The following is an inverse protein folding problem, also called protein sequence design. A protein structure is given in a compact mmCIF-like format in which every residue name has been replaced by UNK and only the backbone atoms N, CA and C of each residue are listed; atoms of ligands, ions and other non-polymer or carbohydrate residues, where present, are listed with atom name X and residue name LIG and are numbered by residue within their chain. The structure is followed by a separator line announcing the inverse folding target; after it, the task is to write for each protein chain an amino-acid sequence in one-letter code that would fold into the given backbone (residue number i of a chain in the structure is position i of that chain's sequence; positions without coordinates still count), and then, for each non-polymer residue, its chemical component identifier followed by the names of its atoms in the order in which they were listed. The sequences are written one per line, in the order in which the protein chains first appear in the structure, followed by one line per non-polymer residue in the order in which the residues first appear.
data_IF_564469699913
#
_entry.id   IF_564469699913
#
_cell.length_a   1.000
_cell.length_b   1.000
_cell.length_c   1.000
_cell.angle_alpha   90.00
_cell.angle_beta   90.00
_cell.angle_gamma   90.00
#
_symmetry.space_group_name_H-M   'P 1'
#
loop_
_entity.id
_entity.type
_entity.pdbx_description
1 polymer ?
#
# COMPACT_ATOMS: atom_id res chain seq x y z
N UNK A 1 21.90 13.82 -1.97
CA UNK A 1 21.66 14.89 -0.48
C UNK A 1 21.60 13.95 0.59
N UNK A 2 22.05 13.63 1.89
CA UNK A 2 21.36 13.04 2.92
C UNK A 2 20.43 13.36 3.32
N UNK A 3 19.99 12.26 4.26
CA UNK A 3 18.74 12.34 3.96
C UNK A 3 18.20 13.59 5.40
N UNK A 4 19.03 14.04 5.95
CA UNK A 4 19.06 15.14 6.77
C UNK A 4 18.85 16.65 6.31
N UNK A 5 19.64 16.50 5.56
CA UNK A 5 19.56 17.84 4.70
C UNK A 5 18.20 18.06 3.81
N UNK A 6 16.96 17.05 3.49
CA UNK A 6 16.16 16.85 3.06
C UNK A 6 15.03 17.75 3.79
N UNK A 7 14.60 19.17 3.12
CA UNK A 7 13.79 19.59 3.60
C UNK A 7 12.28 19.63 3.24
N UNK A 8 12.38 18.62 4.74
CA UNK A 8 10.23 18.72 4.61
C UNK A 8 9.78 19.50 5.73
N UNK A 9 8.70 19.46 5.83
CA UNK A 9 7.89 20.17 7.36
C UNK A 9 8.31 18.54 8.25
N UNK A 10 9.21 19.13 9.07
CA UNK A 10 9.22 17.61 10.09
C UNK A 10 7.91 17.65 10.87
N UNK A 11 7.38 18.73 10.71
CA UNK A 11 6.37 18.86 12.00
C UNK A 11 5.47 17.85 11.66
N UNK A 12 4.77 17.81 10.77
CA UNK A 12 3.44 16.95 10.03
C UNK A 12 4.29 15.98 9.15
N UNK A 13 5.12 16.18 8.40
CA UNK A 13 5.89 15.17 7.54
C UNK A 13 6.63 14.04 7.85
N UNK A 14 7.04 12.76 7.53
CA UNK A 14 8.08 12.05 7.88
C UNK A 14 8.54 11.71 6.44
N UNK A 15 10.37 11.26 6.44
CA UNK A 15 10.83 10.44 5.66
C UNK A 15 10.20 9.44 5.02
N UNK A 16 10.43 8.31 4.16
CA UNK A 16 10.55 6.92 3.77
C UNK A 16 10.75 6.52 4.62
N UNK A 17 11.19 5.10 4.63
CA UNK A 17 11.70 3.75 5.61
C UNK A 17 12.67 3.54 4.96
N UNK A 18 13.77 2.96 5.56
CA UNK A 18 15.13 2.60 5.29
C UNK A 18 15.13 1.28 3.79
N UNK A 19 13.88 0.17 4.74
CA UNK A 19 13.79 -0.54 3.50
C UNK A 19 13.42 0.05 2.19
N UNK A 20 12.40 0.89 2.20
CA UNK A 20 11.69 1.42 0.71
C UNK A 20 12.99 2.89 0.07
N UNK A 21 13.94 3.58 0.89
CA UNK A 21 15.31 3.61 0.40
C UNK A 21 16.07 2.52 -0.18
N UNK A 22 16.26 1.30 0.59
CA UNK A 22 16.87 0.96 -0.14
C UNK A 22 16.35 -0.01 -1.43
N UNK A 23 15.10 -0.36 -1.71
CA UNK A 23 14.43 -0.31 -2.46
C UNK A 23 15.14 0.19 -4.02
N UNK A 24 14.31 1.88 -3.40
CA UNK A 24 15.01 2.67 -4.37
C UNK A 24 15.98 2.58 -5.46
N UNK A 25 17.17 2.81 -3.96
CA UNK A 25 18.32 2.89 -3.94
C UNK A 25 18.77 1.49 -5.46
N UNK A 26 18.30 0.07 -5.36
CA UNK A 26 18.40 -0.61 -5.58
C UNK A 26 18.02 -0.81 -7.13
N UNK A 27 16.77 -0.49 -7.33
CA UNK A 27 16.22 0.05 -9.18
C UNK A 27 17.02 1.16 -9.67
N UNK A 28 17.68 2.21 -8.77
CA UNK A 28 18.50 3.15 -9.76
C UNK A 28 19.96 2.63 -9.93
N UNK A 29 20.17 1.60 -9.36
CA UNK A 29 21.34 0.92 -9.51
C UNK A 29 21.23 -0.12 -10.81
N UNK A 30 20.02 -0.16 -10.63
CA UNK A 30 20.02 -1.40 -11.89
C UNK A 30 20.04 -0.54 -13.66
N UNK A 31 19.36 0.60 -13.56
CA UNK A 31 18.99 1.22 -14.91
C UNK A 31 19.82 2.40 -14.68
N UNK A 32 20.64 3.10 -13.79
CA UNK A 32 21.70 4.17 -14.03
C UNK A 32 23.21 3.80 -13.90
N UNK A 33 23.65 4.15 -14.88
CA UNK A 33 25.42 3.76 -14.83
C UNK A 33 25.93 4.66 -13.30
N UNK A 34 27.04 3.98 -12.30
CA UNK A 34 27.65 4.20 -11.56
C UNK A 34 27.32 6.29 -11.57
N UNK A 35 28.41 7.00 -12.58
CA UNK A 35 28.40 7.72 -12.28
C UNK A 35 27.11 9.07 -12.16
N UNK A 36 25.69 8.40 -12.68
CA UNK A 36 24.59 9.15 -12.79
C UNK A 36 23.73 8.90 -11.31
N UNK A 37 24.09 7.67 -10.60
CA UNK A 37 23.06 7.08 -9.62
C UNK A 37 22.67 7.88 -8.41
N UNK A 38 23.92 8.97 -8.12
CA UNK A 38 23.51 9.92 -6.90
C UNK A 38 23.00 11.07 -7.13
N UNK A 39 22.78 12.10 -8.75
CA UNK A 39 21.91 12.47 -8.92
C UNK A 39 20.67 12.05 -9.00
N UNK A 40 20.56 11.04 -10.07
CA UNK A 40 19.46 10.32 -10.24
C UNK A 40 18.10 10.25 -8.65
N UNK A 41 18.88 9.88 -7.56
CA UNK A 41 18.53 9.78 -6.13
C UNK A 41 18.25 10.89 -5.68
N UNK A 42 19.09 11.94 -5.81
CA UNK A 42 18.86 13.21 -5.64
C UNK A 42 17.69 14.04 -5.88
N UNK A 43 17.11 13.53 -7.40
CA UNK A 43 16.16 13.63 -7.77
C UNK A 43 14.61 13.18 -7.52
N UNK A 44 14.65 12.24 -6.68
CA UNK A 44 14.11 11.17 -6.29
C UNK A 44 13.57 12.25 -4.87
N UNK A 45 14.86 12.44 -4.00
CA UNK A 45 14.72 13.10 -3.21
C UNK A 45 13.87 14.20 -3.04
N UNK A 46 14.32 14.83 -4.10
CA UNK A 46 13.63 16.73 -4.06
C UNK A 46 12.29 16.47 -4.72
N UNK A 47 12.09 15.64 -5.53
CA UNK A 47 10.35 15.20 -6.02
C UNK A 47 10.07 14.99 -5.26
N UNK A 48 10.32 13.95 -4.14
CA UNK A 48 9.10 13.82 -2.70
C UNK A 48 8.92 15.06 -1.86
N UNK A 49 10.50 15.65 -1.59
CA UNK A 49 10.06 16.69 -1.12
C UNK A 49 9.12 17.86 -1.42
N UNK A 50 8.95 18.18 -2.85
CA UNK A 50 8.03 19.05 -3.55
C UNK A 50 6.59 18.64 -3.00
N UNK A 51 6.82 17.09 -3.94
CA UNK A 51 5.53 16.88 -3.52
C UNK A 51 4.62 16.99 -2.10
N UNK A 52 5.32 16.60 -0.99
CA UNK A 52 4.81 16.69 0.35
C UNK A 52 4.51 18.07 0.48
N UNK A 53 5.23 18.95 -0.33
CA UNK A 53 5.19 20.33 0.04
C UNK A 53 3.81 20.73 -0.28
N UNK A 54 3.09 20.26 -1.26
CA UNK A 54 1.50 20.38 -1.57
C UNK A 54 0.77 19.09 -0.94
N UNK A 55 1.42 18.45 0.03
CA UNK A 55 0.22 17.45 0.64
C UNK A 55 -0.27 17.82 1.84
N UNK A 56 -1.30 16.99 2.75
CA UNK A 56 -2.35 17.76 3.64
C UNK A 56 -1.24 17.34 4.89
N UNK A 57 -1.44 17.88 6.16
CA UNK A 57 -0.38 18.12 7.29
C UNK A 57 -1.02 17.48 8.62
N UNK A 58 -2.14 16.82 8.15
CA UNK A 58 -2.62 16.09 9.24
C UNK A 58 -3.08 14.76 9.41
N UNK A 59 -2.01 14.13 8.63
CA UNK A 59 -1.91 12.32 8.88
C UNK A 59 -1.19 12.14 10.35
N UNK A 60 -0.81 13.20 11.01
CA UNK A 60 -0.35 12.32 11.67
C UNK A 60 0.90 11.94 11.84
N UNK A 61 1.56 11.95 10.75
CA UNK A 61 3.22 11.56 9.98
C UNK A 61 3.68 10.67 11.46
N UNK A 62 4.91 10.63 11.92
CA UNK A 62 5.86 9.33 12.60
C UNK A 62 4.77 9.20 13.46
N UNK A 63 3.68 9.84 14.36
CA UNK A 63 2.74 9.29 15.16
C UNK A 63 1.35 8.41 14.57
N UNK A 64 1.46 7.93 13.38
CA UNK A 64 0.27 7.69 12.75
C UNK A 64 0.86 6.19 12.34
N UNK A 65 -0.04 4.91 12.57
CA UNK A 65 0.64 3.52 12.15
C UNK A 65 0.48 2.99 10.38
N UNK A 66 -0.54 3.89 10.12
CA UNK A 66 -1.28 3.85 8.23
C UNK A 66 -0.24 5.02 7.58
N UNK A 67 -0.25 6.04 8.02
CA UNK A 67 0.72 7.35 7.83
C UNK A 67 2.03 8.01 8.24
N UNK A 68 2.49 6.33 8.81
CA UNK A 68 3.80 6.58 9.19
C UNK A 68 5.02 6.40 8.37
N UNK A 69 6.45 6.50 8.95
CA UNK A 69 7.45 5.51 8.43
C UNK A 69 6.90 4.22 7.62
N UNK A 70 7.34 3.81 6.54
CA UNK A 70 6.66 2.25 6.17
C UNK A 70 5.05 2.76 5.85
N UNK A 71 4.24 3.11 5.89
CA UNK A 71 2.72 3.36 5.31
C UNK A 71 2.75 4.33 4.18
N UNK A 72 1.99 5.06 3.68
CA UNK A 72 2.12 6.25 3.04
C UNK A 72 3.01 6.94 2.53
N UNK A 73 3.93 7.11 3.21
CA UNK A 73 4.77 8.06 2.63
C UNK A 73 6.35 7.12 2.40
N UNK A 74 5.74 5.94 2.54
CA UNK A 74 6.68 4.85 1.36
C UNK A 74 5.82 5.11 0.08
N UNK A 75 4.75 4.65 0.05
CA UNK A 75 4.25 5.03 -1.34
C UNK A 75 4.33 6.06 -2.15
N UNK A 76 4.61 7.70 -1.09
CA UNK A 76 4.46 8.57 -1.71
C UNK A 76 6.22 8.53 -2.00
N UNK A 77 7.11 7.62 -1.67
CA UNK A 77 8.66 7.82 -2.05
C UNK A 77 8.59 7.07 -3.48
N UNK A 78 7.77 6.12 -3.31
CA UNK A 78 7.89 4.95 -4.67
C UNK A 78 7.28 5.88 -5.99
N UNK A 79 5.86 6.74 -5.71
CA UNK A 79 5.86 7.57 -6.49
C UNK A 79 6.40 8.78 -6.81
N UNK A 80 7.32 9.22 -6.47
CA UNK A 80 8.09 10.21 -5.95
C UNK A 80 9.50 9.20 -7.16
N UNK A 81 10.24 8.28 -7.13
CA UNK A 81 10.61 7.31 -7.98
C UNK A 81 10.11 7.56 -9.10
N UNK A 82 9.03 6.63 -9.13
CA UNK A 82 8.32 6.51 -10.29
C UNK A 82 8.21 7.62 -11.42
N UNK A 83 7.69 8.82 -11.07
CA UNK A 83 7.93 10.22 -11.76
C UNK A 83 9.10 10.50 -12.48
N UNK A 84 10.22 10.24 -11.31
CA UNK A 84 11.62 10.46 -12.23
C UNK A 84 12.16 9.19 -13.12
N UNK A 85 11.68 8.06 -12.86
CA UNK A 85 12.68 7.16 -13.88
C UNK A 85 11.29 6.52 -14.17
N UNK A 86 9.81 7.48 -14.76
CA UNK A 86 8.95 6.74 -15.17
C UNK A 86 9.15 6.07 -16.90
N UNK A 87 10.86 6.46 -17.48
CA UNK A 87 10.87 6.13 -18.94
C UNK A 87 11.19 4.41 -18.83
N UNK A 88 11.89 4.43 -17.43
CA UNK A 88 13.08 3.07 -17.94
C UNK A 88 12.50 1.71 -16.66
N UNK A 89 10.90 2.40 -15.64
CA UNK A 89 10.72 1.41 -14.79
C UNK A 89 9.80 0.71 -15.37
N UNK A 90 9.64 -0.36 -15.47
CA UNK A 90 8.09 -1.32 -15.62
C UNK A 90 7.42 -1.20 -14.86
N UNK A 91 5.80 -1.45 -15.01
CA UNK A 91 4.60 -1.61 -13.90
C UNK A 91 5.08 -2.94 -12.78
N UNK A 92 5.62 -3.72 -13.15
CA UNK A 92 6.28 -4.87 -12.80
C UNK A 92 7.27 -4.48 -11.59
N UNK A 93 7.98 -3.91 -12.12
CA UNK A 93 9.25 -3.59 -11.05
C UNK A 93 8.41 -2.59 -10.09
N UNK A 94 7.83 -1.47 -9.97
CA UNK A 94 7.63 -0.81 -9.01
C UNK A 94 6.33 -2.03 -7.67
N UNK A 95 5.56 -3.06 -8.75
CA UNK A 95 4.45 -4.02 -8.18
C UNK A 95 5.44 -5.20 -7.18
N UNK A 96 7.21 -5.20 -7.14
CA UNK A 96 7.80 -5.95 -6.67
C UNK A 96 8.11 -5.40 -5.49
N UNK A 97 8.58 -3.68 -5.68
CA UNK A 97 8.95 -2.98 -4.83
C UNK A 97 8.36 -2.42 -3.78
N UNK A 98 6.94 -2.75 -4.24
CA UNK A 98 5.67 -2.89 -2.58
C UNK A 98 5.59 -4.48 -2.25
N UNK A 99 5.98 -5.09 -3.02
CA UNK A 99 5.90 -6.57 -2.45
C UNK A 99 7.12 -6.61 -1.39
N UNK A 100 7.89 -6.26 -1.53
CA UNK A 100 9.53 -6.72 -1.07
C UNK A 100 9.70 -5.34 0.33
N UNK A 101 8.39 -4.56 0.34
CA UNK A 101 8.23 -3.83 1.92
C UNK A 101 7.12 -4.80 2.35
N UNK A 102 5.91 -4.94 1.99
CA UNK A 102 5.12 -5.86 2.53
C UNK A 102 5.50 -7.26 3.03
N UNK A 103 5.52 -7.74 1.98
CA UNK A 103 5.04 -9.31 1.97
C UNK A 103 6.05 -10.04 3.29
N UNK A 104 7.24 -9.44 3.25
CA UNK A 104 8.79 -10.08 4.65
C UNK A 104 7.78 -9.92 5.87
N UNK A 105 6.76 -9.84 6.21
CA UNK A 105 6.29 -9.74 7.58
C UNK A 105 5.05 -10.95 7.36
N UNK A 106 4.33 -10.24 6.00
CA UNK A 106 3.34 -11.47 5.99
C UNK A 106 4.03 -12.80 5.86
N UNK A 107 5.30 -13.05 5.22
CA UNK A 107 5.74 -14.66 5.08
C UNK A 107 6.05 -14.99 6.50
N UNK A 108 6.57 -14.18 7.87
CA UNK A 108 6.62 -14.81 9.32
C UNK A 108 5.27 -15.30 9.67
N UNK A 109 4.46 -14.92 9.23
CA UNK A 109 2.85 -15.44 9.59
C UNK A 109 2.37 -16.72 8.30
N UNK A 110 3.04 -17.27 7.90
CA UNK A 110 3.04 -18.67 6.70
C UNK A 110 2.05 -19.47 8.04
N UNK A 111 2.21 -19.72 9.05
CA UNK A 111 1.39 -20.81 9.90
C UNK A 111 0.30 -20.13 9.90
N UNK A 112 -0.40 -19.16 9.47
CA UNK A 112 -1.72 -18.50 9.35
C UNK A 112 -2.67 -19.25 8.68
N UNK A 113 -3.55 -19.82 8.89
CA UNK A 113 -4.39 -20.79 8.06
C UNK A 113 -5.99 -20.26 8.46
N UNK A 114 -6.55 -18.82 7.41
CA UNK A 114 -7.13 -18.54 7.14
C UNK A 114 -9.00 -19.75 6.79
N UNK A 115 -8.56 -20.56 6.57
CA UNK A 115 -9.78 -21.69 6.30
C UNK A 115 -10.19 -21.95 7.77
N UNK A 116 -9.70 -22.13 8.89
CA UNK A 116 -9.72 -22.31 10.21
C UNK A 116 -10.37 -20.92 10.78
N UNK A 117 -11.35 -21.20 11.74
CA UNK A 117 -12.30 -20.69 12.50
C UNK A 117 -11.75 -19.44 13.28
N UNK A 118 -10.66 -19.98 14.04
CA UNK A 118 -9.81 -19.61 15.11
C UNK A 118 -8.25 -18.30 14.18
N UNK A 119 -8.30 -18.71 13.50
CA UNK A 119 -7.01 -17.53 12.72
C UNK A 119 -8.20 -16.74 11.91
N UNK A 120 -9.34 -16.96 11.48
CA UNK A 120 -10.14 -16.01 10.82
C UNK A 120 -10.80 -14.99 11.75
N UNK A 121 -11.14 -15.89 12.95
CA UNK A 121 -11.30 -14.59 13.96
C UNK A 121 -10.27 -13.72 15.08
N UNK A 122 -9.08 -14.28 14.44
CA UNK A 122 -7.86 -13.44 15.28
C UNK A 122 -7.69 -11.87 14.06
N UNK A 123 -7.44 -12.84 12.54
CA UNK A 123 -7.54 -11.41 11.29
C UNK A 123 -8.86 -10.57 11.64
N UNK A 124 -10.12 -10.64 12.15
CA UNK A 124 -11.28 -9.70 12.36
C UNK A 124 -10.86 -9.02 13.49
N UNK A 125 -10.24 -9.62 14.65
CA UNK A 125 -9.61 -8.82 15.73
C UNK A 125 -8.96 -7.83 15.03
N UNK A 126 -7.82 -7.89 14.37
CA UNK A 126 -6.61 -6.92 13.59
C UNK A 126 -7.44 -5.94 13.12
N UNK A 127 -8.25 -6.30 12.68
CA UNK A 127 -8.93 -4.87 11.35
C UNK A 127 -10.19 -3.87 12.74
N UNK A 128 -10.48 -5.28 13.45
CA UNK A 128 -11.32 -3.83 14.78
C UNK A 128 -10.06 -3.01 15.10
N UNK A 129 -8.92 -3.65 15.32
CA UNK A 129 -7.86 -2.93 16.53
C UNK A 129 -7.28 -1.73 14.90
N UNK A 130 -7.11 -2.22 14.00
CA UNK A 130 -6.78 -1.26 12.78
C UNK A 130 -7.72 -0.25 11.99
N UNK A 131 -8.84 -0.18 12.74
CA UNK A 131 -10.31 0.66 12.45
C UNK A 131 -9.89 1.69 13.28
N UNK A 132 -10.01 1.40 15.11
CA UNK A 132 -9.72 1.90 16.09
C UNK A 132 -8.59 3.15 16.05
N UNK A 133 -7.51 2.72 15.16
CA UNK A 133 -6.02 3.19 14.97
C UNK A 133 -6.70 4.71 13.42
N UNK A 134 -7.68 4.07 12.68
CA UNK A 134 -7.91 4.89 11.78
C UNK A 134 -8.65 6.40 12.43
N UNK A 135 -9.67 5.43 13.32
CA UNK A 135 -10.99 6.63 13.81
C UNK A 135 -10.11 7.59 14.78
N UNK A 136 -8.85 7.22 15.21
CA UNK A 136 -8.20 8.45 16.39
C UNK A 136 -7.57 9.37 15.08
N UNK A 137 -7.22 9.45 13.93
CA UNK A 137 -6.56 9.74 12.82
C UNK A 137 -7.35 10.64 12.00
N UNK A 138 -8.81 9.94 11.56
CA UNK A 138 -9.78 10.30 10.67
C UNK A 138 -9.07 10.40 9.20
N UNK A 139 -8.37 9.57 8.52
CA UNK A 139 -7.23 9.39 7.47
C UNK A 139 -7.90 8.46 7.06
N UNK A 140 -7.51 6.95 6.94
CA UNK A 140 -8.27 5.87 6.22
C UNK A 140 -10.06 6.18 6.77
N UNK A 141 -10.81 6.14 6.57
CA UNK A 141 -12.28 5.99 6.76
C UNK A 141 -12.77 4.56 6.62
N UNK A 142 -12.79 3.91 7.67
CA UNK A 142 -12.60 2.18 7.90
C UNK A 142 -14.10 2.02 8.49
N UNK A 143 -14.24 1.36 7.93
CA UNK A 143 -15.51 0.52 8.51
C UNK A 143 -15.49 -0.92 8.00
N UNK A 144 -16.08 -1.70 9.30
CA UNK A 144 -15.68 -3.50 9.45
C UNK A 144 -16.94 -4.12 10.07
N UNK A 145 -17.64 -4.90 8.97
CA UNK A 145 -18.75 -5.22 9.16
C UNK A 145 -18.63 -5.97 10.38
N UNK A 146 -19.92 -6.48 11.22
CA UNK A 146 -19.75 -7.55 12.32
C UNK A 146 -19.40 -8.96 12.01
N UNK A 147 -18.57 -9.48 12.61
CA UNK A 147 -18.03 -11.14 12.92
C UNK A 147 -19.45 -12.25 12.61
N UNK A 148 -19.44 -12.62 11.62
CA UNK A 148 -20.51 -13.90 11.17
C UNK A 148 -19.94 -14.94 10.74
N UNK A 149 -19.72 -16.16 11.99
CA UNK A 149 -18.46 -17.28 12.05
C UNK A 149 -19.00 -18.57 10.84
N UNK A 150 -18.21 -18.66 9.88
CA UNK A 150 -18.06 -19.34 8.59
C UNK A 150 -18.40 -18.24 7.59
N UNK A 151 -18.88 -16.88 7.45
CA UNK A 151 -18.58 -16.48 6.73
C UNK A 151 -17.69 -15.59 6.54
N UNK A 152 -16.87 -15.13 5.16
CA UNK A 152 -15.91 -13.68 5.22
C UNK A 152 -16.47 -12.48 5.71
N UNK A 153 -14.75 -12.02 6.10
CA UNK A 153 -14.74 -10.97 6.42
C UNK A 153 -14.85 -9.74 5.93
N UNK A 154 -16.00 -8.81 6.01
CA UNK A 154 -15.64 -7.73 5.02
C UNK A 154 -15.41 -6.56 6.04
N UNK A 155 -14.75 -5.80 5.55
CA UNK A 155 -14.26 -4.12 5.57
C UNK A 155 -14.36 -3.42 4.41
N UNK A 156 -13.97 -2.23 4.58
CA UNK A 156 -13.80 -1.05 3.34
C UNK A 156 -12.96 0.73 3.72
N UNK A 157 -12.39 0.67 3.18
CA UNK A 157 -12.01 2.22 3.07
C UNK A 157 -13.09 3.26 2.51
N UNK A 158 -13.30 4.17 2.64
CA UNK A 158 -13.98 5.33 1.38
C UNK A 158 -12.78 6.49 1.51
N UNK A 159 -12.19 6.31 2.32
CA UNK A 159 -10.77 7.43 2.02
C UNK A 159 -9.96 6.60 2.40
N UNK A 160 -8.51 6.74 0.82
CA UNK A 160 -7.58 6.06 1.40
C UNK A 160 -6.54 7.46 1.18
N UNK A 161 -5.30 7.82 1.88
CA UNK A 161 -4.11 8.50 2.05
C UNK A 161 -3.81 8.63 0.46
N UNK A 162 -3.36 7.28 0.10
CA UNK A 162 -2.74 6.87 -1.10
C UNK A 162 -3.24 7.35 -2.06
N UNK A 163 -4.41 6.78 -2.56
CA UNK A 163 -5.42 7.00 -3.23
C UNK A 163 -5.41 8.56 -3.62
N UNK A 164 -5.90 9.57 -2.39
CA UNK A 164 -6.44 11.07 -2.34
C UNK A 164 -4.62 11.37 -3.06
N UNK A 165 -3.80 11.07 -2.74
CA UNK A 165 -2.57 12.03 -3.19
C UNK A 165 -2.27 10.89 -4.73
N UNK A 166 -2.40 10.09 -5.16
CA UNK A 166 -2.57 9.50 -6.52
C UNK A 166 -3.10 10.77 -7.49
N UNK A 167 -4.52 10.69 -7.02
CA UNK A 167 -5.43 11.41 -7.89
C UNK A 167 -5.05 13.07 -7.78
N UNK A 168 -4.44 13.54 -6.43
CA UNK A 168 -4.15 14.86 -6.80
C UNK A 168 -3.15 15.08 -7.36
N UNK A 169 -2.04 14.16 -7.71
CA UNK A 169 -1.14 14.12 -8.53
C UNK A 169 -0.75 13.27 -9.70
N UNK A 170 -1.69 12.71 -10.15
CA UNK A 170 -1.71 12.29 -11.69
C UNK A 170 -1.11 10.86 -11.44
N UNK A 171 -0.90 10.73 -10.59
CA UNK A 171 -0.21 8.97 -10.35
C UNK A 171 -1.71 7.82 -10.37
N UNK A 172 -2.14 7.90 -10.82
CA UNK A 172 -3.57 7.01 -10.48
C UNK A 172 -2.45 5.52 -11.30
N UNK A 173 -2.30 5.70 -12.95
CA UNK A 173 -1.71 4.70 -13.53
C UNK A 173 -0.81 3.47 -12.69
N UNK A 174 -0.45 4.34 -11.49
CA UNK A 174 0.72 3.26 -10.68
C UNK A 174 0.30 2.28 -9.36
N UNK A 175 -0.91 2.71 -9.06
CA UNK A 175 -2.10 2.45 -7.65
C UNK A 175 -2.27 1.31 -8.14
N UNK A 176 -2.54 0.68 -9.39
CA UNK A 176 -2.44 -0.97 -9.09
C UNK A 176 -1.09 -1.86 -8.74
N UNK A 177 0.14 -1.72 -9.47
CA UNK A 177 1.03 -2.11 -8.51
C UNK A 177 1.29 -1.66 -7.25
N UNK A 178 0.58 -0.61 -6.51
CA UNK A 178 0.92 -0.58 -4.86
C UNK A 178 -0.44 -0.95 -4.40
N UNK A 179 -1.33 -1.55 -4.54
CA UNK A 179 -3.01 -1.81 -4.11
C UNK A 179 -2.97 -3.32 -4.55
N UNK A 180 -2.12 -4.36 -5.14
CA UNK A 180 -2.36 -6.15 -5.51
C UNK A 180 -1.39 -6.48 -4.65
N UNK A 181 -0.67 -6.12 -3.92
CA UNK A 181 0.04 -6.79 -3.51
C UNK A 181 -0.47 -7.02 -1.81
N UNK A 182 -2.00 -6.11 -1.70
CA UNK A 182 -2.92 -6.62 -0.10
C UNK A 182 -3.41 -8.35 -0.88
N UNK A 183 -3.50 -8.36 -2.55
CA UNK A 183 -3.55 -9.93 -2.93
C UNK A 183 -2.81 -10.95 -2.13
N UNK A 184 -1.05 -10.79 -2.68
CA UNK A 184 -0.02 -11.39 -2.40
C UNK A 184 -0.03 -11.48 -0.91
N UNK A 185 -0.51 -10.35 -0.04
CA UNK A 185 -0.45 -10.69 0.84
C UNK A 185 -1.68 -11.57 2.03
N UNK A 186 -2.91 -11.51 1.39
CA UNK A 186 -3.73 -12.19 1.90
C UNK A 186 -3.21 -14.02 1.45
N UNK A 187 -2.90 -14.49 0.10
CA UNK A 187 -2.06 -15.53 0.14
C UNK A 187 -1.74 -16.26 1.20
N UNK A 188 -0.28 -15.31 1.63
CA UNK A 188 0.36 -15.89 2.53
C UNK A 188 -0.46 -16.53 3.59
N UNK A 189 -1.68 -16.32 3.76
CA UNK A 189 -2.28 -16.56 5.04
C UNK A 189 -3.34 -17.80 4.86
N UNK A 190 -3.44 -18.18 3.89
CA UNK A 190 -4.31 -19.01 3.21
C UNK A 190 -5.39 -18.45 2.96
N UNK A 191 -5.53 -17.10 2.95
CA UNK A 191 -6.56 -16.32 2.48
C UNK A 191 -6.87 -15.94 0.85
N UNK A 192 -8.09 -15.72 0.45
CA UNK A 192 -8.22 -14.56 -0.65
C UNK A 192 -8.99 -13.42 -0.36
N UNK A 193 -8.26 -12.07 -0.84
CA UNK A 193 -9.11 -10.90 -1.26
C UNK A 193 -10.27 -11.29 -2.57
N UNK A 194 -11.36 -10.58 -2.30
CA UNK A 194 -12.43 -10.47 -3.13
C UNK A 194 -12.74 -8.92 -2.72
N UNK A 195 -12.16 -7.99 -4.04
CA UNK A 195 -12.34 -6.48 -4.47
C UNK A 195 -12.79 -6.41 -5.53
N UNK A 196 -13.90 -5.21 -5.88
CA UNK A 196 -14.68 -4.79 -6.92
C UNK A 196 -14.33 -3.58 -7.29
N UNK A 197 -13.94 -2.86 -6.36
CA UNK A 197 -13.59 -1.29 -6.32
C UNK A 197 -12.71 -0.62 -5.73
N UNK A 198 -11.83 0.12 -5.67
CA UNK A 198 -10.59 0.84 -5.20
C UNK A 198 -11.42 2.52 -4.86
N UNK A 199 -10.56 3.05 -3.86
CA UNK A 199 -10.62 4.38 -3.93
C UNK A 199 -10.19 5.13 -5.28
N UNK A 200 -9.08 4.87 -5.96
CA UNK A 200 -8.38 5.17 -6.97
C UNK A 200 -9.50 5.53 -8.18
N UNK A 201 -10.64 4.80 -8.57
CA UNK A 201 -11.94 4.41 -9.19
C UNK A 201 -12.55 4.32 -9.17
N UNK A 202 -13.25 4.74 -7.92
CA UNK A 202 -14.59 4.13 -7.24
C UNK A 202 -14.38 5.28 -6.09
N UNK A 203 -15.98 4.31 -5.14
CA UNK A 203 -16.02 5.15 -4.13
C UNK A 203 -15.43 4.84 -2.65
N UNK A 204 -14.85 3.62 -2.72
CA UNK A 204 -14.39 2.88 -1.80
C UNK A 204 -13.03 1.59 -2.34
N UNK A 205 -12.44 1.48 -1.07
CA UNK A 205 -11.54 0.40 -1.34
C UNK A 205 -12.20 -1.17 -1.02
N UNK A 206 -13.18 -1.91 -1.63
CA UNK A 206 -13.61 -2.79 -0.64
C UNK A 206 -12.69 -4.34 -0.35
N UNK A 207 -13.11 -4.26 1.20
CA UNK A 207 -12.12 -5.55 1.46
C UNK A 207 -12.81 -6.90 1.65
N UNK A 208 -13.40 -7.78 0.74
CA UNK A 208 -14.06 -9.46 1.67
C UNK A 208 -13.17 -10.70 1.48
N UNK A 209 -12.55 -10.83 2.63
CA UNK A 209 -11.72 -11.89 2.74
C UNK A 209 -12.30 -12.87 3.08
N UNK A 210 -11.96 -14.04 2.31
CA UNK A 210 -11.78 -15.51 3.07
C UNK A 210 -11.16 -16.60 2.69
N UNK A 211 -11.31 -17.78 3.26
CA UNK A 211 -10.33 -18.84 3.19
C UNK A 211 -9.86 -18.98 1.88
N UNK A 212 -9.12 -19.40 1.52
CA UNK A 212 -8.36 -19.88 0.13
C UNK A 212 -9.40 -21.18 -0.44
N UNK A 213 -9.82 -22.00 0.47
CA UNK A 213 -10.72 -22.61 0.08
C UNK A 213 -12.20 -22.69 0.31
N UNK A 214 -12.60 -21.28 0.14
CA UNK A 214 -14.24 -21.07 0.10
C UNK A 214 -14.62 -21.29 -0.50
N UNK A 215 -15.67 -22.18 -0.61
CA UNK A 215 -16.75 -21.86 -1.79
C UNK A 215 -17.28 -20.69 -2.32
N UNK A 216 -17.82 -19.24 -1.46
CA UNK A 216 -17.58 -18.11 -1.58
C UNK A 216 -16.68 -17.71 -2.89
N UNK A 217 -15.78 -18.32 -3.59
CA UNK A 217 -14.97 -17.97 -4.18
C UNK A 217 -15.19 -18.34 -5.39
N UNK A 218 -16.20 -19.29 -5.80
CA UNK A 218 -16.69 -19.75 -6.86
C UNK A 218 -17.57 -18.48 -7.58
N UNK A 219 -18.36 -17.60 -7.08
CA UNK A 219 -19.26 -16.97 -7.32
C UNK A 219 -18.30 -15.30 -7.70
N UNK A 220 -16.99 -14.97 -7.39
CA UNK A 220 -16.30 -14.44 -7.53
C UNK A 220 -14.67 -14.53 -7.90
N UNK A 221 -14.69 -14.77 -9.46
CA UNK A 221 -13.75 -15.16 -9.73
C UNK A 221 -12.46 -13.77 -10.26
N UNK A 222 -11.51 -14.20 -9.72
CA UNK A 222 -10.28 -12.97 -9.88
C UNK A 222 -10.22 -12.98 -11.42
N UNK A 223 -9.55 -11.27 -11.89
CA UNK A 223 -8.88 -10.85 -12.96
C UNK A 223 -8.33 -9.81 -12.63
N UNK A 224 -7.73 -9.56 -13.58
CA UNK A 224 -6.72 -7.98 -13.95
C UNK A 224 -7.78 -7.19 -15.09
N UNK A 225 -7.72 -6.04 -14.35
CA UNK A 225 -8.69 -5.30 -15.07
C UNK A 225 -7.47 -4.38 -16.37
N UNK A 226 -8.32 -2.97 -17.27
CA UNK A 226 -7.21 -2.84 -18.38
C UNK A 226 -6.24 -2.07 -17.64
N UNK A 227 -6.61 -1.50 -16.53
CA UNK A 227 -5.47 -0.69 -15.73
C UNK A 227 -4.69 -1.53 -14.92
N UNK A 228 -4.55 -2.65 -14.72
CA UNK A 228 -3.68 -3.56 -14.12
C UNK A 228 -3.96 -3.85 -12.53
N UNK A 229 -5.10 -3.74 -12.12
CA UNK A 229 -6.08 -4.20 -10.81
C UNK A 229 -6.37 -5.29 -10.92
N UNK A 230 -5.59 -5.88 -10.15
CA UNK A 230 -6.28 -7.35 -9.60
C UNK A 230 -7.82 -7.22 -8.98
N UNK A 231 -8.86 -7.75 -9.54
CA UNK A 231 -10.38 -7.81 -9.17
C UNK A 231 -10.99 -8.71 -9.05
N UNK A 232 -12.14 -8.96 -8.62
CA UNK A 232 -13.29 -10.00 -8.65
C UNK A 232 -13.96 -9.70 -9.58
N UNK A 233 -15.07 -10.40 -10.26
CA UNK A 233 -16.53 -9.73 -10.57
C UNK A 233 -17.54 -10.43 -9.38
#
# INVERSE_FOLDING_TARGET
MRDSELQIDRSCHVLYSKPCKKEILAKITLHYPEVEREAVWEQVQLRYAELLSKWRTDLGGKKNFHNGVGGTYDCIAIMSYYVVCKAITSFREIEEMEENLILPTFRKLKFVDCNKPFWRKLMYRAFVRAKSGCDKWHDYEMSVAPYENGKPIYYEFTSCPAAEFAIRHGLTDIMPALCNVDYASMELLHAKLVRTTTCVDGCRCDYTICGDKDPYLKGHPEYRDEAGFRRNR
#
